data_IF_758116245612
#
_entry.id   IF_758116245612
#
_cell.length_a   1.000
_cell.length_b   1.000
_cell.length_c   1.000
_cell.angle_alpha   90.00
_cell.angle_beta   90.00
_cell.angle_gamma   90.00
#
_symmetry.space_group_name_H-M   'P 1'
#
loop_
_entity.id
_entity.type
_entity.pdbx_description
1 polymer ?
#
# COMPACT_ATOMS: atom_id res chain seq x y z
N UNK A 1 -0.03 -5.07 -5.55
CA UNK A 1 0.93 -6.51 -5.23
C UNK A 1 2.29 -6.42 -4.86
N UNK A 2 2.44 -7.01 -3.70
CA UNK A 2 4.21 -6.36 -3.15
C UNK A 2 4.80 -7.35 -3.03
N UNK A 3 5.91 -6.07 -3.99
CA UNK A 3 7.13 -7.23 -4.27
C UNK A 3 8.15 -7.45 -3.25
N UNK A 4 9.18 -8.04 -2.81
CA UNK A 4 9.88 -7.85 -2.03
C UNK A 4 11.24 -8.14 -2.34
N UNK A 5 12.26 -7.10 -2.67
CA UNK A 5 13.52 -7.06 -3.27
C UNK A 5 14.56 -8.14 -2.26
N UNK A 6 15.76 -7.76 -2.51
CA UNK A 6 16.76 -8.97 -2.17
C UNK A 6 17.10 -8.36 -0.83
N UNK A 7 16.61 -7.16 -0.36
CA UNK A 7 16.83 -6.63 0.92
C UNK A 7 16.23 -6.61 1.84
N UNK A 8 14.46 -6.93 2.00
CA UNK A 8 13.79 -7.31 2.30
C UNK A 8 12.74 -6.08 2.70
N UNK A 9 12.74 -5.38 1.28
CA UNK A 9 12.17 -4.37 1.42
C UNK A 9 10.86 -4.61 0.46
N UNK A 10 9.80 -4.33 1.29
CA UNK A 10 8.66 -4.89 0.11
C UNK A 10 7.81 -2.93 -0.40
N UNK A 11 7.33 -3.51 -1.88
CA UNK A 11 7.27 -2.31 -2.73
C UNK A 11 6.20 -2.83 -3.25
N UNK A 12 4.79 -1.78 -3.76
CA UNK A 12 3.64 -1.74 -4.15
C UNK A 12 3.87 -2.03 -5.52
N UNK A 13 4.26 -2.80 -6.30
CA UNK A 13 3.90 -3.13 -7.88
C UNK A 13 3.11 -2.64 -8.92
N UNK A 14 2.19 -1.97 -8.60
CA UNK A 14 1.22 -1.17 -9.50
C UNK A 14 0.95 -0.28 -9.32
N UNK A 15 0.99 1.22 -10.29
CA UNK A 15 0.37 2.41 -10.40
C UNK A 15 -0.65 2.68 -9.82
N UNK A 16 -0.16 3.38 -8.30
CA UNK A 16 -1.81 4.62 -8.00
C UNK A 16 -2.29 5.60 -8.06
N UNK A 17 -2.98 5.91 -8.32
CA UNK A 17 -3.26 7.33 -9.41
C UNK A 17 -4.66 8.04 -8.64
N UNK A 18 -3.81 9.05 -7.70
CA UNK A 18 -4.44 9.88 -6.91
C UNK A 18 -4.94 11.30 -7.39
N UNK A 19 -4.94 11.02 -8.92
CA UNK A 19 -5.79 12.61 -9.19
C UNK A 19 -4.73 13.47 -9.21
N UNK A 20 -4.92 15.02 -8.66
CA UNK A 20 -4.20 15.68 -8.36
C UNK A 20 -3.33 15.63 -7.79
N UNK A 21 -2.73 14.98 -6.38
CA UNK A 21 -1.65 14.69 -5.99
C UNK A 21 -0.92 13.72 -7.22
N UNK A 22 -1.05 13.13 -8.43
CA UNK A 22 -0.34 12.61 -8.88
C UNK A 22 -0.36 11.15 -9.10
N UNK A 23 0.14 10.20 -9.66
CA UNK A 23 0.77 8.96 -9.92
C UNK A 23 1.98 8.38 -9.39
N UNK A 24 1.62 7.27 -8.48
CA UNK A 24 2.99 6.89 -7.79
C UNK A 24 3.00 5.58 -8.15
N UNK A 25 4.30 5.07 -8.80
CA UNK A 25 4.79 3.94 -9.75
C UNK A 25 5.64 3.24 -8.76
N UNK A 26 6.24 3.48 -7.35
CA UNK A 26 6.97 2.99 -6.50
C UNK A 26 6.46 3.55 -5.27
N UNK A 27 5.52 2.52 -4.63
CA UNK A 27 5.19 2.79 -2.76
C UNK A 27 5.74 2.18 -1.63
N UNK A 28 6.89 2.48 -1.18
CA UNK A 28 7.36 1.42 -0.29
C UNK A 28 6.40 0.79 0.94
N UNK A 29 6.51 -0.29 1.12
CA UNK A 29 5.67 -0.95 2.22
C UNK A 29 6.52 -1.35 3.54
N UNK A 30 6.55 -0.84 4.72
CA UNK A 30 6.82 -1.47 5.67
C UNK A 30 6.32 -2.88 6.07
N UNK A 31 6.87 -3.78 5.90
CA UNK A 31 6.33 -5.34 6.40
C UNK A 31 6.42 -5.78 8.03
N UNK A 32 7.19 -5.15 8.62
CA UNK A 32 7.50 -5.50 9.77
C UNK A 32 6.94 -4.49 10.92
N UNK A 33 6.64 -2.78 10.54
CA UNK A 33 6.22 -2.42 11.33
C UNK A 33 4.52 -2.21 11.58
N UNK A 34 4.30 -2.76 10.25
CA UNK A 34 2.77 -2.41 10.07
C UNK A 34 1.70 -3.43 10.49
N UNK A 35 1.59 -3.12 11.84
CA UNK A 35 0.13 -3.44 12.83
C UNK A 35 -1.43 -3.11 12.07
N UNK A 36 -1.34 -2.85 11.45
CA UNK A 36 -2.52 -2.24 10.92
C UNK A 36 -2.93 -3.20 9.91
N UNK A 37 -2.07 -4.17 8.94
CA UNK A 37 -2.28 -5.36 8.35
C UNK A 37 -2.66 -6.35 9.12
N UNK A 38 -2.37 -6.50 10.29
CA UNK A 38 -2.94 -7.68 10.88
C UNK A 38 -1.81 -8.73 10.77
N UNK A 39 -0.46 -8.40 10.90
CA UNK A 39 0.85 -8.96 9.95
C UNK A 39 1.47 -9.04 11.67
N UNK A 40 1.62 -9.63 12.26
CA UNK A 40 2.56 -10.06 13.63
C UNK A 40 3.69 -10.85 13.56
N UNK A 41 5.12 -11.20 14.52
CA UNK A 41 6.34 -11.07 14.33
C UNK A 41 6.35 -12.84 13.87
N UNK A 42 5.32 -13.69 14.00
CA UNK A 42 5.66 -15.08 14.46
C UNK A 42 5.04 -15.36 12.89
N UNK A 43 4.66 -14.76 12.33
CA UNK A 43 4.13 -15.52 10.92
C UNK A 43 5.32 -15.23 9.62
N UNK A 44 4.99 -15.81 9.08
CA UNK A 44 6.26 -16.39 7.78
C UNK A 44 6.15 -14.63 6.67
N UNK A 45 6.89 -14.54 5.76
CA UNK A 45 6.98 -13.35 5.31
C UNK A 45 6.28 -13.63 3.95
N UNK A 46 5.74 -14.43 3.45
CA UNK A 46 4.64 -15.01 2.87
C UNK A 46 3.64 -14.47 3.42
N UNK A 47 2.99 -14.61 4.39
CA UNK A 47 1.23 -14.43 5.09
C UNK A 47 1.80 -13.31 5.40
N UNK A 48 3.25 -12.39 5.80
CA UNK A 48 3.03 -10.97 5.76
C UNK A 48 2.39 -9.92 4.48
N UNK A 49 3.40 -10.53 3.35
CA UNK A 49 3.04 -9.84 2.12
C UNK A 49 1.58 -10.38 1.44
N UNK A 50 1.16 -11.47 1.96
CA UNK A 50 -0.20 -11.81 1.58
C UNK A 50 -1.63 -10.66 2.56
N UNK A 51 -1.26 -10.40 3.35
CA UNK A 51 -1.80 -9.90 4.17
C UNK A 51 -1.45 -8.19 3.88
N UNK A 52 -0.52 -8.10 3.39
CA UNK A 52 -0.19 -6.39 3.42
C UNK A 52 -0.70 -6.31 2.11
N UNK A 53 -0.91 -7.08 1.22
CA UNK A 53 -1.14 -6.58 -0.47
C UNK A 53 -2.67 -6.60 -0.34
N UNK A 54 -3.34 -7.29 0.88
CA UNK A 54 -4.88 -7.34 0.74
C UNK A 54 -5.37 -5.78 1.10
N UNK A 55 -4.23 -5.57 2.13
CA UNK A 55 -4.74 -4.25 3.09
C UNK A 55 -4.59 -3.11 2.13
N UNK A 56 -3.26 -2.91 1.51
CA UNK A 56 -2.84 -1.69 0.62
C UNK A 56 -3.93 -2.06 -0.54
N UNK A 57 -4.09 -3.18 -1.33
CA UNK A 57 -4.64 -3.10 -1.77
C UNK A 57 -6.10 -2.55 -2.29
N UNK A 58 -6.83 -3.04 -1.22
CA UNK A 58 -8.15 -2.27 -1.09
C UNK A 58 -8.24 -0.72 -0.49
N UNK A 59 -7.13 -0.13 0.15
CA UNK A 59 -6.91 0.91 0.38
C UNK A 59 -6.23 1.83 -1.04
N UNK A 60 -5.86 1.79 -1.53
CA UNK A 60 -5.35 2.84 -2.99
C UNK A 60 -6.69 2.28 -3.93
N UNK A 61 -7.20 1.38 -3.76
CA UNK A 61 -8.77 1.24 -4.65
C UNK A 61 -9.94 2.32 -4.18
N UNK A 62 -10.07 2.34 -2.76
CA UNK A 62 -10.76 3.25 -2.12
C UNK A 62 -9.91 4.69 -2.21
N UNK A 63 -9.04 4.81 -2.64
CA UNK A 63 -8.61 6.02 -2.71
C UNK A 63 -8.42 6.70 -3.84
N UNK A 64 -8.09 5.95 -4.98
CA UNK A 64 -8.16 5.94 -6.41
C UNK A 64 -10.06 6.15 -6.77
N UNK A 65 -10.70 5.60 -5.96
CA UNK A 65 -12.49 5.94 -6.17
C UNK A 65 -12.54 7.13 -6.03
N UNK A 66 -12.10 7.80 -4.73
CA UNK A 66 -12.46 8.94 -3.99
C UNK A 66 -11.78 10.50 -4.35
N UNK A 67 -10.79 10.16 -5.34
CA UNK A 67 -10.11 11.20 -5.75
C UNK A 67 -10.55 12.64 -5.97
N UNK A 68 -11.85 12.65 -6.34
CA UNK A 68 -13.15 13.52 -6.65
C UNK A 68 -13.05 14.19 -5.36
N UNK A 69 -13.32 13.74 -4.40
CA UNK A 69 -13.18 14.04 -3.01
C UNK A 69 -12.07 14.95 -2.36
N UNK A 70 -10.91 14.23 -2.69
CA UNK A 70 -9.44 14.84 -2.23
C UNK A 70 -9.41 16.14 -3.01
N UNK A 71 -9.90 17.01 -3.71
CA UNK A 71 -9.99 18.23 -3.78
C UNK A 71 -11.03 19.17 -2.96
N UNK A 72 -11.44 18.85 -1.89
CA UNK A 72 -12.17 19.78 -1.45
C UNK A 72 -12.10 20.28 0.13
N UNK A 73 -10.62 20.05 0.58
CA UNK A 73 -10.30 20.64 2.07
C UNK A 73 -9.32 21.38 1.54
N UNK A 74 -8.91 22.12 0.73
CA UNK A 74 -8.08 23.29 0.54
C UNK A 74 -8.50 24.47 0.50
N UNK A 75 -9.27 24.76 1.32
CA UNK A 75 -9.87 26.31 1.34
C UNK A 75 -9.43 27.47 2.53
#
# INVERSE_FOLDING_TARGET
>A
MIIVDNDGEGYWSKTVDLGILGKFNSIFIDLDGCDITGATDNMTQEEKVEKATKYYGNRFKELETNVGFIIFHSR
#
